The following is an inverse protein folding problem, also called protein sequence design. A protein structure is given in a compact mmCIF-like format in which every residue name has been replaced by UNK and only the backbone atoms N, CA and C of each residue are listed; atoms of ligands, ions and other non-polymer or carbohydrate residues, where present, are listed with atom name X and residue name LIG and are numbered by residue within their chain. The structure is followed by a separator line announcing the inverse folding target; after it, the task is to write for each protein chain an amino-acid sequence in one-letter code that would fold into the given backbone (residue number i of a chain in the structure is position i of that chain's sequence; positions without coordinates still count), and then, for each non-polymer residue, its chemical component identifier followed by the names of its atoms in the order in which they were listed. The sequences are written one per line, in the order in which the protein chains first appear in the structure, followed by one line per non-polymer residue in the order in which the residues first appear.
data_IF_654731479884
#
_entry.id   IF_654731479884
#
_cell.length_a   1.000
_cell.length_b   1.000
_cell.length_c   1.000
_cell.angle_alpha   90.00
_cell.angle_beta   90.00
_cell.angle_gamma   90.00
#
_symmetry.space_group_name_H-M   'P 1'
#
loop_
_entity.id
_entity.type
_entity.pdbx_description
1 polymer ?
#
# COMPACT_ATOMS: atom_id res chain seq x y z
N UNK A 1 34.89 -9.20 1.30
CA UNK A 1 33.47 -9.66 1.02
C UNK A 1 32.68 -9.41 0.74
N UNK A 2 32.17 -10.22 -0.69
CA UNK A 2 30.57 -10.15 -0.90
C UNK A 2 29.56 -10.52 -0.26
N UNK A 3 28.33 -9.90 0.31
CA UNK A 3 27.14 -10.44 1.50
C UNK A 3 26.63 -11.61 1.13
N UNK A 4 26.56 -12.80 2.08
CA UNK A 4 25.85 -13.84 1.28
C UNK A 4 24.11 -13.28 1.10
N UNK A 5 23.30 -14.08 0.74
CA UNK A 5 22.48 -13.26 -0.25
C UNK A 5 21.26 -15.28 -0.82
N UNK A 6 20.55 -14.78 -0.94
CA UNK A 6 19.32 -15.91 -1.96
C UNK A 6 20.09 -15.51 -3.60
N UNK A 7 20.01 -17.51 -3.79
CA UNK A 7 20.22 -17.64 -5.26
C UNK A 7 19.07 -17.73 -6.15
N UNK A 8 18.19 -16.74 -5.51
CA UNK A 8 17.11 -16.41 -6.74
C UNK A 8 17.83 -15.49 -7.44
N UNK A 9 18.26 -15.76 -8.68
CA UNK A 9 19.02 -14.25 -9.35
C UNK A 9 17.98 -13.52 -9.54
N UNK A 10 18.62 -12.35 -9.17
CA UNK A 10 18.59 -11.25 -9.46
C UNK A 10 17.74 -10.37 -11.42
N UNK A 11 19.00 -11.10 -11.81
CA UNK A 11 18.47 -11.06 -12.91
C UNK A 11 19.08 -12.45 -13.93
N UNK A 12 17.55 -12.41 -14.63
CA UNK A 12 17.76 -13.88 -15.85
C UNK A 12 17.84 -13.29 -17.49
N UNK A 13 18.70 -13.50 -17.91
CA UNK A 13 18.98 -13.16 -19.75
C UNK A 13 19.62 -11.76 -19.54
N UNK A 14 20.05 -11.28 -19.42
CA UNK A 14 20.69 -9.95 -19.81
C UNK A 14 20.49 -8.48 -18.89
N UNK A 15 19.05 -8.84 -18.29
CA UNK A 15 17.90 -7.89 -18.35
C UNK A 15 18.26 -8.33 -16.45
N UNK A 16 18.79 -7.14 -16.08
CA UNK A 16 18.20 -7.06 -14.56
C UNK A 16 16.76 -7.18 -14.36
N UNK A 17 16.05 -8.05 -13.60
CA UNK A 17 14.85 -8.28 -13.31
C UNK A 17 14.15 -6.77 -12.80
N UNK A 18 14.58 -6.10 -13.60
CA UNK A 18 13.44 -4.46 -14.27
C UNK A 18 12.02 -5.17 -14.67
N UNK A 19 11.04 -5.46 -14.55
CA UNK A 19 9.77 -5.79 -14.87
C UNK A 19 9.48 -4.98 -16.45
N UNK A 20 10.05 -5.50 -17.44
CA UNK A 20 10.13 -4.89 -18.77
C UNK A 20 8.85 -5.77 -19.45
N UNK A 21 7.74 -5.47 -19.36
CA UNK A 21 6.30 -6.09 -19.85
C UNK A 21 5.82 -7.85 -19.69
N UNK A 22 4.92 -7.43 -19.59
CA UNK A 22 3.72 -8.85 -19.65
C UNK A 22 3.32 -9.47 -18.12
N UNK A 23 3.38 -9.04 -17.34
CA UNK A 23 2.23 -9.27 -16.48
C UNK A 23 2.80 -8.69 -14.91
N UNK A 24 2.04 -7.85 -14.42
CA UNK A 24 2.45 -6.79 -13.22
C UNK A 24 1.08 -7.31 -12.42
N UNK A 25 1.46 -7.58 -10.97
CA UNK A 25 1.13 -7.19 -10.01
C UNK A 25 1.59 -6.81 -8.94
N UNK A 26 0.92 -5.77 -8.19
CA UNK A 26 0.93 -4.75 -7.18
C UNK A 26 0.81 -5.12 -5.89
N UNK A 27 1.81 -4.85 -5.26
CA UNK A 27 1.87 -3.89 -3.71
C UNK A 27 2.91 -3.43 -2.75
N UNK A 28 3.19 -2.23 -3.31
CA UNK A 28 3.59 -1.17 -2.56
C UNK A 28 5.75 -1.34 -2.71
N UNK A 29 6.29 -2.56 -2.52
CA UNK A 29 7.60 -2.47 -2.71
C UNK A 29 8.37 -4.09 -3.07
N UNK A 30 7.40 -4.66 -4.07
CA UNK A 30 7.50 -6.10 -4.63
C UNK A 30 7.62 -5.99 -6.23
N UNK A 31 8.66 -7.08 -6.49
CA UNK A 31 8.47 -7.82 -7.56
C UNK A 31 8.44 -9.00 -7.62
N UNK A 32 7.43 -9.53 -8.46
CA UNK A 32 6.86 -10.85 -8.49
C UNK A 32 7.27 -11.93 -9.74
N UNK A 33 7.42 -13.17 -9.04
CA UNK A 33 8.37 -13.90 -9.69
C UNK A 33 7.62 -14.18 -11.47
N UNK A 34 8.41 -14.15 -12.73
CA UNK A 34 7.91 -13.43 -13.84
C UNK A 34 6.84 -15.06 -14.26
N UNK A 35 5.42 -14.29 -14.58
CA UNK A 35 4.50 -15.04 -14.96
C UNK A 35 3.19 -15.05 -13.98
N UNK A 36 3.69 -14.38 -12.64
CA UNK A 36 1.97 -13.87 -11.71
C UNK A 36 1.86 -15.78 -11.45
N UNK A 37 2.81 -16.44 -11.26
CA UNK A 37 2.44 -17.97 -11.09
C UNK A 37 2.11 -17.53 -9.27
N UNK A 38 0.98 -18.41 -8.89
CA UNK A 38 0.10 -18.53 -7.88
C UNK A 38 -0.51 -19.83 -7.57
N UNK A 39 -0.38 -20.07 -6.53
CA UNK A 39 -0.85 -21.17 -5.91
C UNK A 39 -2.48 -20.87 -6.03
N UNK A 40 -2.67 -22.06 -6.94
CA UNK A 40 -4.31 -22.34 -7.33
C UNK A 40 -5.51 -22.74 -5.90
N UNK A 41 -4.79 -23.36 -4.78
CA UNK A 41 -5.09 -24.07 -3.52
C UNK A 41 -4.52 -23.29 -2.14
N UNK A 42 -5.01 -23.04 -1.16
CA UNK A 42 -4.71 -22.74 0.34
C UNK A 42 -3.88 -23.66 1.12
N UNK A 43 -4.21 -24.61 0.59
CA UNK A 43 -3.35 -25.75 1.73
C UNK A 43 -2.52 -26.63 1.04
N UNK A 44 -1.07 -25.77 1.33
CA UNK A 44 -0.18 -26.16 0.68
C UNK A 44 0.31 -27.28 1.67
N UNK A 45 0.85 -28.84 1.17
CA UNK A 45 1.52 -29.52 1.58
C UNK A 45 3.43 -30.11 1.47
N UNK A 46 4.54 -29.78 2.57
CA UNK A 46 5.45 -30.24 2.38
C UNK A 46 5.96 -31.12 2.79
N UNK A 47 7.13 -31.25 2.22
CA UNK A 47 8.21 -32.58 2.72
C UNK A 47 9.74 -32.39 2.47
N UNK A 48 10.59 -33.44 3.54
CA UNK A 48 12.04 -33.01 3.78
C UNK A 48 12.54 -34.13 2.96
N UNK A 49 13.50 -33.31 1.86
CA UNK A 49 14.21 -34.64 1.01
C UNK A 49 15.58 -34.07 0.92
N UNK A 50 16.57 -33.98 1.50
CA UNK A 50 18.33 -33.78 1.18
C UNK A 50 18.60 -35.05 0.59
N UNK A 51 20.04 -34.87 -0.01
CA UNK A 51 20.98 -35.38 -0.55
C UNK A 51 21.84 -35.58 0.48
N UNK A 52 22.18 -34.59 1.15
CA UNK A 52 23.04 -35.50 2.33
C UNK A 52 22.39 -35.55 3.51
N UNK A 53 23.41 -35.62 4.86
CA UNK A 53 23.01 -35.78 6.39
C UNK A 53 22.78 -34.73 6.37
N UNK A 54 21.86 -33.98 7.00
CA UNK A 54 21.53 -32.62 7.18
C UNK A 54 22.34 -33.15 8.68
N UNK A 55 22.82 -31.02 9.12
CA UNK A 55 23.20 -31.02 10.28
C UNK A 55 22.88 -31.98 11.03
N UNK A 56 23.27 -32.38 12.08
CA UNK A 56 23.02 -33.51 13.13
C UNK A 56 22.91 -32.55 14.34
N UNK A 57 22.17 -31.20 14.51
CA UNK A 57 22.35 -30.16 15.54
C UNK A 57 21.16 -29.49 15.52
N UNK A 58 20.22 -29.39 14.30
CA UNK A 58 19.01 -28.21 14.48
C UNK A 58 17.82 -28.96 14.08
N UNK A 59 16.80 -28.97 15.37
CA UNK A 59 15.39 -29.52 15.00
C UNK A 59 14.78 -28.56 13.77
N UNK A 60 15.40 -29.08 12.60
CA UNK A 60 14.97 -28.27 10.97
C UNK A 60 13.69 -28.16 10.98
N UNK A 61 13.13 -29.40 10.86
CA UNK A 61 11.74 -29.31 10.47
C UNK A 61 10.43 -28.57 11.63
N UNK A 62 11.11 -28.34 12.78
CA UNK A 62 10.53 -27.19 13.60
C UNK A 62 10.91 -26.15 13.34
N UNK A 63 11.98 -25.19 12.62
CA UNK A 63 12.11 -24.26 12.08
C UNK A 63 11.77 -23.49 10.46
N UNK A 64 11.20 -24.64 10.25
CA UNK A 64 10.45 -24.26 8.79
C UNK A 64 9.19 -24.45 8.87
N UNK A 65 8.91 -25.12 9.89
CA UNK A 65 7.01 -24.73 10.50
C UNK A 65 6.96 -24.03 11.60
N UNK A 66 7.96 -23.59 12.18
CA UNK A 66 7.85 -21.53 12.62
C UNK A 66 7.74 -20.56 11.07
N UNK A 67 8.52 -20.98 10.39
CA UNK A 67 9.10 -20.21 9.16
C UNK A 67 7.67 -20.42 8.31
N UNK A 68 6.65 -21.11 7.94
CA UNK A 68 5.50 -21.52 7.73
C UNK A 68 4.14 -21.02 8.65
N UNK A 69 4.83 -21.22 9.55
CA UNK A 69 3.65 -20.59 10.38
C UNK A 69 3.32 -19.04 10.34
N UNK A 70 4.59 -17.88 10.52
CA UNK A 70 4.53 -16.91 10.35
C UNK A 70 3.69 -16.55 9.28
N UNK A 71 4.12 -16.99 7.64
CA UNK A 71 3.77 -16.39 6.77
C UNK A 71 1.78 -16.93 7.05
N UNK A 72 1.57 -18.04 7.52
CA UNK A 72 0.37 -18.72 7.89
C UNK A 72 -0.42 -17.70 8.39
N UNK A 73 -0.24 -17.05 9.64
CA UNK A 73 -0.45 -15.65 10.52
C UNK A 73 -0.84 -14.34 9.53
N UNK A 74 -0.49 -15.00 8.23
CA UNK A 74 -0.54 -13.54 7.59
C UNK A 74 -0.81 -13.41 6.41
N UNK A 75 -1.06 -14.63 6.10
CA UNK A 75 -1.73 -15.72 4.45
C UNK A 75 -2.96 -15.87 4.83
N UNK A 76 -3.69 -16.50 4.08
CA UNK A 76 -4.40 -17.20 3.73
C UNK A 76 -3.83 -18.52 3.72
N UNK A 77 -2.73 -18.55 3.18
CA UNK A 77 -2.07 -19.96 3.42
C UNK A 77 -2.07 -21.01 4.71
N UNK A 78 -2.51 -22.20 4.62
CA UNK A 78 -2.18 -23.16 5.57
C UNK A 78 -1.01 -24.55 5.28
N UNK A 79 -0.17 -24.56 5.90
CA UNK A 79 0.77 -25.77 5.70
C UNK A 79 1.09 -26.70 6.31
N UNK A 80 1.01 -27.77 5.91
CA UNK A 80 0.59 -29.43 6.36
C UNK A 80 1.78 -30.09 5.90
N UNK A 81 2.78 -30.49 7.07
CA UNK A 81 4.00 -31.57 6.75
C UNK A 81 3.34 -32.76 6.55
N UNK A 82 3.73 -33.18 5.25
CA UNK A 82 3.54 -34.91 5.33
C UNK A 82 4.33 -35.84 5.04
N UNK A 83 4.41 -36.81 5.54
CA UNK A 83 5.49 -37.64 6.05
C UNK A 83 5.09 -39.05 4.58
N UNK A 84 6.47 -40.16 4.42
CA UNK A 84 6.14 -41.08 3.62
C UNK A 84 6.26 -40.72 2.03
N UNK A 85 5.54 -41.26 1.03
CA UNK A 85 5.82 -41.08 -0.43
C UNK A 85 4.97 -40.65 -0.67
N UNK A 86 4.20 -39.90 -0.16
CA UNK A 86 3.02 -38.85 -0.42
C UNK A 86 3.83 -37.77 -1.61
N UNK A 87 2.77 -37.51 -2.43
CA UNK A 87 3.17 -36.38 -3.25
C UNK A 87 2.87 -35.09 -2.56
N UNK A 88 3.86 -34.22 -2.18
CA UNK A 88 4.14 -33.02 -1.43
C UNK A 88 3.83 -31.67 -2.45
N UNK A 89 3.18 -30.33 -2.19
CA UNK A 89 3.28 -29.31 -3.60
C UNK A 89 4.90 -28.76 -3.19
N UNK A 90 5.59 -28.99 -1.66
CA UNK A 90 7.01 -28.19 -1.60
C UNK A 90 7.86 -29.28 -1.17
N UNK A 91 8.66 -29.39 -2.09
CA UNK A 91 9.66 -29.93 -1.35
C UNK A 91 11.10 -29.56 -0.60
N UNK A 92 11.62 -29.74 0.85
CA UNK A 92 12.67 -28.87 1.16
C UNK A 92 14.11 -29.88 1.12
N UNK A 93 14.85 -29.34 1.48
CA UNK A 93 16.07 -29.74 1.16
C UNK A 93 17.46 -29.57 1.83
N UNK A 94 18.16 -29.95 1.83
CA UNK A 94 20.24 -29.97 2.26
C UNK A 94 20.71 -30.10 0.79
N UNK A 95 21.34 -29.27 0.40
CA UNK A 95 22.26 -30.24 -0.94
C UNK A 95 23.17 -29.41 -0.76
N UNK A 96 24.78 -30.06 -1.64
CA UNK A 96 26.04 -29.18 -1.60
C UNK A 96 26.15 -29.31 -2.88
N UNK A 97 26.98 -28.18 -3.69
CA UNK A 97 27.38 -28.02 -4.99
C UNK A 97 26.05 -28.21 -6.02
N UNK A 98 26.75 -29.13 -7.27
CA UNK A 98 25.37 -29.23 -8.03
C UNK A 98 24.45 -30.56 -7.15
N UNK A 99 23.25 -30.39 -7.54
CA UNK A 99 21.96 -31.33 -6.67
C UNK A 99 21.15 -31.28 -8.25
N UNK A 100 21.09 -31.37 -9.44
CA UNK A 100 20.65 -31.74 -10.78
C UNK A 100 19.21 -30.90 -10.50
N UNK A 101 19.07 -29.73 -9.88
CA UNK A 101 17.74 -28.49 -10.22
C UNK A 101 18.26 -27.29 -10.84
N UNK A 102 19.82 -27.71 -11.59
CA UNK A 102 20.18 -26.29 -12.13
C UNK A 102 20.49 -24.99 -11.42
N UNK A 103 20.57 -24.98 -10.63
CA UNK A 103 21.51 -24.13 -8.74
C UNK A 103 22.17 -24.62 -8.88
N UNK A 104 23.39 -24.68 -8.89
CA UNK A 104 24.68 -25.29 -7.96
C UNK A 104 24.89 -24.29 -6.83
N UNK A 105 24.95 -24.67 -5.69
CA UNK A 105 25.25 -24.70 -4.38
C UNK A 105 27.20 -23.97 -4.27
N UNK A 106 27.97 -23.01 -3.94
CA UNK A 106 28.67 -22.38 -4.01
C UNK A 106 29.66 -22.34 -2.96
N UNK A 107 29.28 -23.31 -1.49
CA UNK A 107 30.14 -23.81 -0.65
C UNK A 107 29.91 -22.52 0.37
N UNK A 108 30.98 -22.29 1.52
CA UNK A 108 30.55 -21.78 2.83
C UNK A 108 30.58 -19.81 2.36
N UNK A 109 29.56 -19.41 2.65
CA UNK A 109 29.61 -17.93 2.29
C UNK A 109 28.78 -17.77 0.59
N UNK A 110 28.12 -17.00 0.13
CA UNK A 110 27.74 -16.71 -0.89
C UNK A 110 26.23 -17.12 -1.17
N UNK A 111 26.11 -17.80 -1.45
CA UNK A 111 24.49 -18.26 -2.05
C UNK A 111 24.44 -19.19 -0.80
N UNK A 112 23.37 -18.86 -0.17
CA UNK A 112 22.17 -19.56 1.33
C UNK A 112 21.62 -20.58 0.85
N UNK A 113 20.81 -20.17 -0.08
CA UNK A 113 19.60 -20.99 -0.23
C UNK A 113 18.94 -20.74 -1.58
N UNK A 114 18.05 -21.45 -2.20
CA UNK A 114 16.95 -20.73 -3.53
C UNK A 114 15.99 -21.92 -3.20
N UNK A 115 14.84 -21.05 -3.61
CA UNK A 115 13.44 -21.35 -4.09
C UNK A 115 12.64 -21.21 -5.68
N UNK A 116 11.67 -22.04 -5.98
CA UNK A 116 10.97 -22.30 -7.03
C UNK A 116 10.10 -21.03 -6.93
N UNK A 117 9.58 -21.03 -7.70
CA UNK A 117 8.17 -20.00 -7.81
C UNK A 117 7.01 -20.88 -7.40
N UNK A 118 5.93 -20.70 -7.35
CA UNK A 118 4.49 -21.21 -7.20
C UNK A 118 4.27 -22.65 -8.33
N UNK A 119 4.57 -23.37 -7.75
CA UNK A 119 4.60 -24.44 -8.87
C UNK A 119 3.90 -26.00 -8.15
N UNK A 120 3.13 -27.00 -9.11
CA UNK A 120 3.63 -28.03 -8.24
C UNK A 120 4.59 -28.72 -8.46
N UNK A 121 5.05 -29.16 -7.00
CA UNK A 121 6.44 -29.55 -6.54
C UNK A 121 7.16 -28.67 -6.78
N UNK A 122 6.99 -27.44 -6.18
CA UNK A 122 8.18 -26.20 -5.58
C UNK A 122 9.40 -26.70 -5.11
N UNK A 123 10.41 -26.78 -4.74
CA UNK A 123 11.22 -26.57 -4.18
C UNK A 123 11.93 -25.71 -3.36
N UNK A 124 12.52 -25.56 -2.25
CA UNK A 124 13.13 -24.77 -1.53
C UNK A 124 14.12 -25.81 -0.75
N UNK A 125 15.63 -24.99 -1.28
CA UNK A 125 16.99 -26.12 -0.66
C UNK A 125 18.18 -24.84 -0.25
N UNK A 126 18.62 -25.78 1.04
CA UNK A 126 19.46 -24.95 1.81
C UNK A 126 20.73 -24.68 1.07
N UNK A 127 21.64 -24.71 1.34
CA UNK A 127 23.30 -24.75 1.17
C UNK A 127 23.72 -25.49 2.40
N UNK A 128 23.97 -27.16 2.62
CA UNK A 128 24.61 -27.44 3.81
C UNK A 128 26.04 -27.20 4.30
N UNK A 129 27.15 -26.93 2.95
CA UNK A 129 28.05 -26.19 3.33
C UNK A 129 28.04 -24.55 4.56
N UNK A 130 26.75 -24.16 4.60
CA UNK A 130 26.75 -22.63 5.44
C UNK A 130 26.58 -23.10 6.87
N UNK A 131 27.01 -22.16 7.56
CA UNK A 131 27.20 -22.29 9.19
C UNK A 131 26.13 -21.81 9.80
N UNK A 132 24.94 -22.44 10.01
CA UNK A 132 23.46 -22.65 10.35
C UNK A 132 23.38 -22.44 11.55
N UNK A 133 22.66 -21.45 12.14
CA UNK A 133 22.34 -21.52 13.54
C UNK A 133 20.71 -21.28 13.39
N UNK A 134 20.48 -21.60 15.01
CA UNK A 134 18.45 -20.86 15.65
C UNK A 134 18.71 -19.64 16.23
N UNK A 135 19.96 -19.65 16.79
CA UNK A 135 20.44 -18.25 17.41
C UNK A 135 21.95 -17.65 17.44
N UNK A 136 22.01 -16.88 15.95
CA UNK A 136 23.17 -17.02 14.88
C UNK A 136 24.43 -16.06 16.02
N UNK A 137 25.46 -16.30 16.07
CA UNK A 137 26.42 -15.59 16.41
C UNK A 137 26.63 -14.70 15.43
N UNK A 138 28.10 -13.77 15.37
CA UNK A 138 28.44 -12.97 14.44
C UNK A 138 28.50 -13.12 12.96
N UNK A 139 29.55 -15.22 12.92
CA UNK A 139 29.44 -16.05 11.86
C UNK A 139 28.61 -16.58 11.32
N UNK A 140 27.06 -16.52 11.80
CA UNK A 140 26.64 -17.89 12.33
C UNK A 140 24.73 -17.44 11.09
N UNK A 141 24.77 -18.21 10.47
CA UNK A 141 23.56 -17.87 9.04
C UNK A 141 21.92 -18.21 10.42
N UNK A 142 21.22 -17.38 10.30
CA UNK A 142 19.78 -17.28 11.07
C UNK A 142 19.41 -18.44 10.13
N UNK A 143 18.85 -19.55 10.23
CA UNK A 143 18.36 -20.52 9.60
C UNK A 143 16.33 -20.50 9.45
N UNK A 144 16.19 -19.58 10.40
CA UNK A 144 14.72 -19.26 10.33
C UNK A 144 14.39 -18.02 9.16
N UNK A 145 15.61 -17.28 9.57
CA UNK A 145 15.52 -16.39 8.47
C UNK A 145 15.36 -16.23 7.02
N UNK A 146 15.92 -17.28 6.63
CA UNK A 146 16.24 -17.63 5.67
C UNK A 146 15.18 -18.64 4.73
N UNK A 147 14.69 -19.71 6.43
CA UNK A 147 13.41 -20.22 5.61
C UNK A 147 12.20 -19.15 5.65
N UNK A 148 12.67 -18.03 6.14
CA UNK A 148 10.80 -16.77 6.10
C UNK A 148 11.40 -16.28 4.72
N UNK A 149 12.40 -15.85 4.15
CA UNK A 149 12.81 -15.50 2.86
C UNK A 149 12.36 -16.48 2.04
N UNK A 150 12.66 -17.68 1.58
CA UNK A 150 12.93 -18.41 0.73
C UNK A 150 10.98 -18.88 0.69
N UNK A 151 10.27 -18.99 1.55
CA UNK A 151 9.15 -19.17 1.65
C UNK A 151 7.89 -18.33 0.81
N UNK A 152 8.61 -17.01 1.06
CA UNK A 152 8.15 -15.29 0.04
C UNK A 152 8.19 -15.81 -0.89
N UNK A 153 9.37 -16.21 -1.80
CA UNK A 153 9.37 -16.67 -3.22
C UNK A 153 8.71 -18.15 -3.52
N UNK A 154 8.50 -18.96 -2.40
CA UNK A 154 7.10 -20.10 -2.59
C UNK A 154 5.72 -19.79 -2.62
N UNK A 155 5.56 -18.22 -2.13
CA UNK A 155 4.07 -17.58 -2.29
C UNK A 155 4.19 -17.11 -3.49
N UNK A 156 5.28 -16.40 -3.90
CA UNK A 156 5.41 -15.89 -5.66
C UNK A 156 6.04 -14.61 -5.15
N UNK A 157 6.77 -13.87 -4.30
CA UNK A 157 7.38 -12.51 -3.85
C UNK A 157 8.57 -12.81 -4.53
N UNK A 158 9.32 -11.98 -5.16
CA UNK A 158 10.68 -11.25 -5.63
C UNK A 158 11.47 -10.75 -4.33
N UNK A 159 12.77 -10.46 -4.57
CA UNK A 159 13.44 -9.69 -4.11
C UNK A 159 12.92 -8.52 -3.89
N UNK A 160 13.23 -7.98 -2.42
CA UNK A 160 12.57 -5.85 -2.39
C UNK A 160 14.39 -5.69 -3.17
N UNK A 161 13.68 -4.49 -3.74
CA UNK A 161 15.12 -3.58 -4.31
C UNK A 161 15.64 -2.29 -3.42
N UNK A 162 14.41 -2.30 -2.28
CA UNK A 162 15.13 -0.67 -1.79
C UNK A 162 16.72 -1.60 -0.69
N UNK A 163 17.31 -0.61 -0.93
CA UNK A 163 18.63 -0.98 -0.30
C UNK A 163 18.75 -0.41 1.23
N UNK A 164 17.48 0.46 1.50
CA UNK A 164 17.47 0.90 2.92
C UNK A 164 16.36 0.15 3.58
N UNK A 165 15.40 -0.93 2.86
CA UNK A 165 14.36 -1.72 3.66
C UNK A 165 15.00 -2.73 4.31
N UNK A 166 14.45 -2.61 5.84
CA UNK A 166 14.63 -3.67 6.28
C UNK A 166 13.52 -5.10 6.56
N UNK A 167 13.58 -5.16 5.11
CA UNK A 167 12.39 -6.61 4.99
C UNK A 167 12.83 -7.24 4.55
N UNK A 168 12.03 -8.77 4.54
CA UNK A 168 12.74 -10.47 4.75
C UNK A 168 13.05 -10.52 3.30
N UNK A 169 12.40 -9.92 2.49
CA UNK A 169 12.79 -10.53 0.86
C UNK A 169 13.77 -9.52 0.22
N UNK A 170 14.81 -8.92 1.58
CA UNK A 170 16.40 -8.43 1.14
C UNK A 170 16.78 -9.45 -0.04
N UNK A 171 17.76 -9.47 -0.64
CA UNK A 171 18.45 -10.56 -1.45
C UNK A 171 19.64 -10.88 -1.02
N UNK A 172 19.96 -9.88 0.07
CA UNK A 172 21.30 -10.35 0.66
C UNK A 172 20.95 -10.43 2.26
N UNK A 173 21.46 -11.36 2.86
CA UNK A 173 21.89 -11.76 4.15
C UNK A 173 22.36 -11.51 4.97
N UNK A 174 22.39 -10.85 6.48
CA UNK A 174 23.61 -10.42 7.14
C UNK A 174 23.95 -11.83 8.11
N UNK A 175 24.90 -11.45 8.67
CA UNK A 175 25.41 -13.30 9.20
C UNK A 175 25.42 -12.78 10.55
N UNK A 176 24.92 -13.27 11.94
CA UNK A 176 24.68 -12.82 12.95
C UNK A 176 23.77 -12.04 13.47
N UNK A 177 22.84 -12.07 13.27
CA UNK A 177 21.25 -11.76 13.24
C UNK A 177 19.97 -12.12 12.49
N UNK A 178 19.18 -12.54 13.83
CA UNK A 178 17.84 -12.74 13.15
C UNK A 178 16.55 -12.05 13.01
N UNK A 179 16.39 -12.29 11.43
CA UNK A 179 15.15 -11.16 10.70
C UNK A 179 14.43 -12.15 10.47
N UNK A 180 13.33 -12.69 11.06
CA UNK A 180 12.00 -13.76 11.51
C UNK A 180 10.74 -12.98 11.10
N UNK A 181 10.73 -11.39 11.46
CA UNK A 181 9.53 -11.07 11.58
C UNK A 181 8.73 -10.13 10.07
N UNK A 182 7.60 -11.02 10.07
CA UNK A 182 6.99 -10.48 8.83
C UNK A 182 6.31 -9.02 9.19
N UNK A 183 6.95 -7.98 8.10
CA UNK A 183 6.55 -6.44 8.25
C UNK A 183 5.64 -5.99 7.28
N UNK A 184 5.16 -5.18 7.51
CA UNK A 184 3.83 -4.69 6.05
C UNK A 184 3.84 -4.66 4.75
N UNK A 185 4.94 -4.63 4.57
CA UNK A 185 5.19 -4.81 3.04
C UNK A 185 5.48 -6.27 2.77
N UNK A 186 5.84 -7.37 3.99
CA UNK A 186 6.07 -8.31 3.65
C UNK A 186 4.96 -9.08 3.08
N UNK A 187 3.71 -9.09 3.82
CA UNK A 187 2.62 -9.44 4.04
C UNK A 187 1.60 -9.16 2.80
N UNK A 188 1.42 -8.35 2.52
CA UNK A 188 0.55 -8.12 1.18
C UNK A 188 0.75 -7.95 -0.09
N UNK A 189 1.85 -8.50 -0.71
CA UNK A 189 2.43 -9.71 -1.93
C UNK A 189 1.71 -10.90 -1.77
N UNK A 190 1.68 -11.46 -0.71
CA UNK A 190 1.24 -12.78 -0.23
C UNK A 190 -0.19 -13.60 -0.23
N UNK A 191 -1.11 -12.24 0.07
CA UNK A 191 -2.04 -12.22 -0.09
C UNK A 191 -2.82 -12.39 -1.35
N UNK A 192 -3.89 -13.58 -1.92
CA UNK A 192 -4.21 -13.70 -2.91
C UNK A 192 -5.61 -12.80 -3.28
N UNK A 193 -5.26 -11.02 -3.00
CA UNK A 193 -6.44 -10.13 -3.21
C UNK A 193 -7.63 -10.47 -4.06
N UNK A 194 -8.83 -10.82 -3.75
CA UNK A 194 -9.67 -9.82 -4.65
C UNK A 194 -9.20 -8.56 -4.91
N UNK A 195 -10.20 -8.08 -6.46
CA UNK A 195 -9.94 -6.64 -6.73
C UNK A 195 -9.37 -5.97 -5.49
N UNK A 196 -8.43 -5.50 -5.87
CA UNK A 196 -7.37 -4.29 -5.59
C UNK A 196 -7.91 -3.47 -7.08
N UNK A 197 -8.21 -2.32 -7.29
CA UNK A 197 -8.94 -2.15 -8.45
C UNK A 197 -7.61 -0.95 -9.27
N UNK A 198 -6.62 -1.05 -8.37
CA UNK A 198 -5.03 -0.66 -9.52
C UNK A 198 -4.13 -1.78 -9.23
N UNK A 199 -4.80 -3.10 -9.18
CA UNK A 199 -3.97 -3.98 -9.92
C UNK A 199 -3.53 -4.50 -11.14
N UNK A 200 -4.42 -3.78 -12.31
CA UNK A 200 -4.22 -3.57 -13.38
C UNK A 200 -3.49 -2.01 -13.88
N UNK A 201 -2.93 -1.37 -13.02
CA UNK A 201 -2.16 -0.02 -13.66
C UNK A 201 -0.64 -0.41 -13.16
N UNK A 202 -0.42 -1.66 -12.83
CA UNK A 202 1.03 -1.74 -12.74
C UNK A 202 1.60 -2.40 -14.23
N UNK A 203 0.58 -2.98 -15.03
CA UNK A 203 1.26 -3.56 -16.17
C UNK A 203 1.66 -2.15 -16.93
N UNK A 204 1.22 -1.00 -16.02
CA UNK A 204 1.97 0.52 -16.88
C UNK A 204 3.18 0.98 -16.29
N UNK A 205 3.55 0.43 -15.14
CA UNK A 205 5.13 0.44 -15.13
C UNK A 205 6.30 0.77 -15.53
N UNK A 206 6.67 1.85 -15.70
CA UNK A 206 7.58 1.98 -17.11
C UNK A 206 7.40 2.74 -18.23
N UNK A 207 5.49 2.72 -17.95
CA UNK A 207 5.51 3.49 -19.18
C UNK A 207 5.97 5.47 -19.58
N UNK A 208 5.65 5.64 -20.80
CA UNK A 208 6.36 6.92 -21.27
C UNK A 208 5.41 7.32 -22.19
N UNK A 209 5.68 8.50 -22.44
CA UNK A 209 5.05 9.37 -23.80
C UNK A 209 5.47 8.43 -25.19
N UNK A 210 4.21 8.37 -26.11
CA UNK A 210 4.30 7.79 -27.24
C UNK A 210 4.49 6.25 -27.56
N UNK A 211 3.67 5.69 -26.07
CA UNK A 211 3.42 4.74 -26.25
C UNK A 211 2.13 4.17 -26.01
N UNK A 212 1.37 3.23 -26.32
CA UNK A 212 -0.16 2.86 -26.57
C UNK A 212 -0.04 1.65 -25.42
N UNK A 213 -0.28 1.16 -24.34
CA UNK A 213 -0.52 0.45 -23.34
C UNK A 213 -2.05 0.20 -22.59
N UNK A 214 -2.40 -1.20 -22.85
CA UNK A 214 -3.39 -1.72 -22.67
C UNK A 214 -3.80 -1.18 -21.27
N UNK A 215 -4.72 -0.41 -20.91
CA UNK A 215 -5.47 0.21 -19.32
C UNK A 215 -4.98 1.61 -19.22
N UNK A 216 -4.21 1.78 -20.01
CA UNK A 216 -3.44 2.95 -19.68
C UNK A 216 -4.85 4.20 -19.18
N UNK A 217 -5.85 4.05 -19.99
CA UNK A 217 -6.98 5.16 -19.25
C UNK A 217 -7.22 4.90 -18.48
N UNK A 218 -7.17 3.46 -17.77
CA UNK A 218 -7.36 3.85 -16.08
C UNK A 218 -6.10 4.59 -14.81
N UNK A 219 -5.10 5.12 -15.64
CA UNK A 219 -3.97 6.27 -15.11
C UNK A 219 -4.92 7.73 -15.49
N UNK A 220 -5.13 7.69 -16.53
CA UNK A 220 -5.62 9.11 -16.86
C UNK A 220 -7.03 9.17 -16.25
N UNK A 221 -7.85 8.11 -15.94
CA UNK A 221 -8.86 8.49 -15.32
C UNK A 221 -8.41 9.08 -13.74
N UNK A 222 -7.57 7.96 -13.35
CA UNK A 222 -7.06 8.34 -11.62
C UNK A 222 -6.94 9.41 -11.58
N UNK A 223 -6.12 10.59 -12.50
CA UNK A 223 -5.60 11.29 -12.16
C UNK A 223 -6.22 12.63 -12.79
N UNK A 224 -7.50 12.65 -13.47
CA UNK A 224 -8.60 13.38 -13.67
C UNK A 224 -9.49 13.43 -12.30
N UNK A 225 -9.68 12.13 -11.98
CA UNK A 225 -10.51 12.02 -10.55
C UNK A 225 -9.94 13.44 -9.83
N UNK A 226 -8.29 13.24 -9.51
CA UNK A 226 -7.66 14.12 -8.60
C UNK A 226 -7.53 15.51 -9.12
N UNK A 227 -7.96 15.95 -10.23
CA UNK A 227 -7.45 17.17 -10.86
C UNK A 227 -6.37 17.33 -11.51
N UNK A 228 -5.44 16.26 -11.92
CA UNK A 228 -3.94 16.66 -12.54
C UNK A 228 -4.48 16.14 -13.66
N UNK A 229 -5.29 15.94 -14.71
CA UNK A 229 -5.64 15.93 -15.93
C UNK A 229 -7.08 16.11 -16.18
N UNK A 230 -6.35 17.39 -16.93
CA UNK A 230 -7.74 18.15 -17.66
C UNK A 230 -7.78 18.56 -19.39
N UNK A 231 -8.46 17.42 -19.88
CA UNK A 231 -7.92 17.57 -21.11
C UNK A 231 -9.11 18.74 -21.99
N UNK A 232 -10.26 19.05 -21.08
CA UNK A 232 -11.41 20.23 -21.63
C UNK A 232 -10.44 21.80 -21.56
N UNK A 233 -9.73 21.66 -21.49
CA UNK A 233 -8.74 23.22 -22.08
C UNK A 233 -8.63 23.35 -23.34
N UNK A 234 -8.32 22.30 -24.36
CA UNK A 234 -7.44 22.23 -25.23
C UNK A 234 -8.64 22.08 -26.49
N UNK A 235 -9.49 22.89 -27.16
CA UNK A 235 -10.27 22.85 -28.42
C UNK A 235 -11.41 21.59 -28.37
N UNK A 236 -12.26 22.34 -29.33
CA UNK A 236 -13.34 21.92 -29.39
C UNK A 236 -13.24 20.39 -30.00
N UNK A 237 -13.91 19.27 -29.66
CA UNK A 237 -13.54 17.74 -30.02
C UNK A 237 -12.39 16.73 -29.48
N UNK A 238 -12.44 16.24 -28.51
CA UNK A 238 -12.49 14.74 -28.10
C UNK A 238 -12.95 14.52 -26.80
N UNK A 239 -14.19 13.97 -26.15
CA UNK A 239 -14.11 13.29 -24.99
C UNK A 239 -13.47 12.05 -25.10
N UNK A 240 -13.09 11.39 -26.04
CA UNK A 240 -12.45 9.91 -25.81
C UNK A 240 -11.35 10.26 -25.62
N UNK A 241 -10.30 11.23 -25.43
CA UNK A 241 -9.09 10.71 -25.11
C UNK A 241 -8.82 10.52 -23.63
N UNK A 242 -9.46 10.45 -22.70
CA UNK A 242 -9.11 10.22 -21.40
C UNK A 242 -9.46 8.53 -21.51
N UNK A 243 -10.47 8.21 -22.17
CA UNK A 243 -10.52 6.95 -22.31
C UNK A 243 -9.56 6.11 -23.23
N UNK A 244 -8.78 6.97 -23.93
CA UNK A 244 -8.06 5.87 -24.71
C UNK A 244 -6.49 4.95 -23.90
N UNK A 245 -5.87 4.45 -24.38
CA UNK A 245 -4.66 3.79 -23.81
C UNK A 245 -3.49 4.41 -24.30
N UNK A 246 -3.06 6.08 -25.05
CA UNK A 246 -2.24 6.56 -25.34
C UNK A 246 -1.71 7.48 -24.31
N UNK A 247 -0.37 7.27 -24.75
CA UNK A 247 0.16 8.27 -23.47
C UNK A 247 0.63 9.42 -24.06
N UNK A 248 0.11 10.60 -24.35
CA UNK A 248 -0.18 11.53 -24.78
C UNK A 248 1.16 12.70 -23.97
N UNK A 249 1.05 13.99 -24.37
CA UNK A 249 1.28 14.91 -23.57
C UNK A 249 0.70 15.78 -22.55
N UNK A 250 -0.63 15.13 -22.30
CA UNK A 250 -1.29 15.69 -21.47
C UNK A 250 -1.04 14.76 -20.29
N UNK A 251 -1.28 13.31 -20.53
CA UNK A 251 -0.82 12.62 -19.41
C UNK A 251 0.56 12.29 -18.71
N UNK A 252 1.68 12.94 -19.88
CA UNK A 252 2.83 13.15 -19.32
C UNK A 252 2.90 14.33 -18.65
N UNK A 253 2.21 15.39 -18.79
CA UNK A 253 2.59 17.05 -17.50
C UNK A 253 1.47 16.74 -16.74
N UNK A 254 0.02 15.56 -16.33
CA UNK A 254 -0.26 15.68 -15.44
C UNK A 254 0.70 14.88 -14.48
N UNK A 255 1.52 14.06 -14.88
CA UNK A 255 1.97 12.72 -14.03
C UNK A 255 3.04 13.98 -13.28
N UNK A 256 4.02 14.59 -14.07
CA UNK A 256 4.73 15.39 -13.77
C UNK A 256 4.40 16.08 -12.61
N UNK A 257 3.32 16.54 -12.59
CA UNK A 257 2.61 17.15 -11.49
C UNK A 257 2.02 16.94 -10.58
N UNK A 258 1.50 15.17 -11.00
CA UNK A 258 1.75 14.25 -9.31
C UNK A 258 2.74 14.21 -8.97
N UNK A 259 3.78 13.80 -9.54
CA UNK A 259 4.90 13.56 -8.94
C UNK A 259 5.61 14.66 -8.22
N UNK A 260 5.63 16.03 -9.10
CA UNK A 260 5.88 16.93 -7.99
C UNK A 260 5.17 17.56 -6.93
N UNK A 261 4.02 16.89 -6.85
CA UNK A 261 2.98 17.14 -5.44
C UNK A 261 3.16 16.28 -4.73
N UNK A 262 3.56 15.20 -4.68
CA UNK A 262 3.61 13.94 -3.90
C UNK A 262 5.22 13.87 -3.71
N UNK A 263 6.54 14.60 -4.12
CA UNK A 263 7.65 15.20 -3.95
C UNK A 263 8.33 13.88 -4.35
N UNK A 264 7.88 13.24 -5.69
CA UNK A 264 8.86 12.20 -5.96
C UNK A 264 9.42 12.65 -7.11
N UNK A 265 10.86 11.90 -7.54
CA UNK A 265 11.11 12.31 -9.12
C UNK A 265 10.60 12.38 -9.77
N UNK A 266 10.81 13.70 -10.42
CA UNK A 266 9.82 14.53 -11.79
C UNK A 266 10.32 13.69 -12.88
N UNK A 267 10.05 12.86 -13.27
CA UNK A 267 10.11 11.67 -14.74
C UNK A 267 9.50 11.92 -15.46
N UNK A 268 7.83 12.10 -15.09
CA UNK A 268 6.76 12.34 -16.49
C UNK A 268 6.35 11.17 -16.64
N UNK A 269 7.12 9.99 -16.30
CA UNK A 269 6.84 8.56 -16.47
C UNK A 269 5.94 7.62 -15.57
N UNK A 270 5.28 6.78 -15.61
CA UNK A 270 4.80 5.71 -15.13
C UNK A 270 5.79 4.57 -14.11
N UNK A 271 7.25 5.97 -13.83
CA UNK A 271 7.97 4.78 -12.74
C UNK A 271 7.44 4.05 -11.65
N UNK A 272 7.94 3.22 -10.93
CA UNK A 272 7.84 2.31 -10.00
C UNK A 272 7.49 2.99 -8.70
N UNK A 273 8.03 4.45 -7.90
CA UNK A 273 7.32 5.13 -7.10
C UNK A 273 6.10 5.66 -7.30
N UNK A 274 5.97 6.50 -8.64
CA UNK A 274 5.04 6.94 -8.86
C UNK A 274 3.60 6.19 -8.90
N UNK A 275 3.64 4.42 -9.66
CA UNK A 275 2.73 3.76 -9.34
C UNK A 275 2.70 3.39 -7.65
N UNK A 276 4.01 3.38 -7.24
CA UNK A 276 3.91 2.71 -5.45
C UNK A 276 2.81 4.03 -4.95
N UNK A 277 2.64 5.06 -4.98
CA UNK A 277 2.07 6.28 -4.38
C UNK A 277 0.71 5.99 -4.76
N UNK A 278 0.18 6.14 -6.11
CA UNK A 278 -0.87 6.45 -6.45
C UNK A 278 -1.87 4.84 -6.22
N UNK A 279 -0.95 4.04 -6.04
CA UNK A 279 -1.47 2.21 -5.19
C UNK A 279 -2.22 2.77 -3.61
N UNK A 280 -1.60 3.42 -2.96
CA UNK A 280 -1.81 4.01 -1.16
C UNK A 280 -3.28 4.04 -1.49
N UNK A 281 -3.62 3.66 -0.08
CA UNK A 281 -5.02 4.44 0.32
C UNK A 281 -5.34 5.63 0.83
N UNK A 282 -6.20 6.64 -0.09
CA UNK A 282 -6.30 7.84 -0.22
C UNK A 282 -7.81 8.36 0.34
N UNK A 283 -7.71 9.30 0.58
CA UNK A 283 -8.99 10.27 0.52
C UNK A 283 -9.62 10.44 -0.93
N UNK A 284 -10.38 10.47 -1.29
CA UNK A 284 -11.31 10.62 -2.46
C UNK A 284 -11.86 12.05 -3.40
N UNK A 285 -11.21 13.05 -2.10
CA UNK A 285 -11.66 14.27 -2.45
C UNK A 285 -9.65 14.63 -3.61
N UNK A 286 -10.48 15.29 -4.62
CA UNK A 286 -9.23 15.41 -5.32
C UNK A 286 -8.46 16.62 -4.77
N UNK A 287 -7.02 16.52 -5.41
CA UNK A 287 -5.96 17.59 -4.92
C UNK A 287 -5.45 18.82 -5.27
N UNK A 288 -6.29 18.69 -6.45
CA UNK A 288 -6.57 20.04 -6.98
C UNK A 288 -7.65 20.34 -7.37
N UNK A 289 -8.11 21.66 -7.63
CA UNK A 289 -9.36 21.69 -7.46
C UNK A 289 -8.79 23.30 -9.36
N UNK A 290 -9.55 22.81 -10.70
CA UNK A 290 -8.78 23.43 -12.03
C UNK A 290 -8.96 25.22 -11.44
N UNK A 291 -7.46 25.17 -11.54
CA UNK A 291 -7.00 26.37 -12.32
C UNK A 291 -6.91 27.75 -11.46
N UNK A 292 -7.42 27.58 -9.94
CA UNK A 292 -6.57 28.69 -9.41
C UNK A 292 -5.70 27.99 -8.56
N UNK A 293 -4.34 27.47 -8.56
CA UNK A 293 -3.61 27.64 -6.95
C UNK A 293 -3.76 28.93 -6.32
N UNK A 294 -4.95 28.50 -5.21
CA UNK A 294 -4.69 29.66 -3.76
C UNK A 294 -3.58 28.92 -3.00
N UNK A 295 -2.69 28.41 -3.40
CA UNK A 295 -1.83 28.92 -2.69
C UNK A 295 -1.35 29.74 -2.17
N UNK A 296 -1.75 30.02 -0.40
CA UNK A 296 -1.62 31.35 0.30
C UNK A 296 0.17 32.05 0.13
N UNK A 297 0.20 31.89 -1.09
CA UNK A 297 1.87 32.58 -1.18
C UNK A 297 1.80 33.76 -0.64
N UNK A 298 1.07 34.53 0.72
CA UNK A 298 1.57 35.10 1.58
C UNK A 298 3.00 34.54 2.37
N UNK A 299 3.90 35.09 0.70
CA UNK A 299 5.19 35.52 1.24
C UNK A 299 5.25 36.78 2.59
N UNK A 300 5.17 36.68 3.96
CA UNK A 300 5.53 37.49 4.25
C UNK A 300 7.10 38.12 4.68
N UNK A 301 7.07 39.03 4.68
CA UNK A 301 8.18 40.22 3.91
C UNK A 301 9.33 40.17 5.41
N UNK A 302 8.92 39.45 6.01
CA UNK A 302 10.13 38.49 7.48
C UNK A 302 10.35 37.20 7.66
N UNK A 303 9.97 36.53 6.33
CA UNK A 303 10.76 35.33 6.58
C UNK A 303 10.22 34.46 7.91
N UNK A 304 9.21 34.18 7.81
CA UNK A 304 8.42 32.97 8.95
C UNK A 304 7.67 32.51 7.85
N UNK A 305 6.89 31.28 7.69
CA UNK A 305 6.13 30.65 7.32
C UNK A 305 5.26 30.60 6.03
N UNK A 306 5.60 29.68 4.79
CA UNK A 306 4.62 28.98 3.90
C UNK A 306 3.82 28.36 4.44
N UNK A 307 2.30 28.96 4.19
CA UNK A 307 1.11 28.21 4.63
C UNK A 307 1.12 26.57 4.10
N UNK A 308 1.34 25.93 4.20
CA UNK A 308 0.90 24.79 3.10
C UNK A 308 0.08 23.66 3.02
N UNK A 309 -1.39 24.38 3.64
CA UNK A 309 -2.51 24.44 3.80
C UNK A 309 -3.06 24.93 2.88
N UNK A 310 -4.44 23.80 2.06
CA UNK A 310 -5.13 24.18 0.83
C UNK A 310 -6.78 24.68 1.23
N UNK A 311 -7.63 25.43 1.16
CA UNK A 311 -9.01 25.43 0.56
C UNK A 311 -9.96 25.13 -0.34
N UNK A 312 -10.74 24.45 -0.11
CA UNK A 312 -11.68 24.55 -1.62
C UNK A 312 -11.84 25.44 -2.73
N UNK A 313 -12.10 26.01 -3.81
CA UNK A 313 -12.52 26.60 -4.23
C UNK A 313 -13.56 27.82 -3.75
N UNK A 314 -13.35 29.16 -3.36
CA UNK A 314 -14.24 30.30 -2.97
C UNK A 314 -14.00 29.89 -1.63
N UNK A 315 -13.40 29.04 -0.86
CA UNK A 315 -13.33 28.79 1.07
C UNK A 315 -14.63 28.73 1.33
N UNK A 316 -15.47 27.99 0.85
CA UNK A 316 -16.71 27.73 1.69
C UNK A 316 -16.46 27.45 2.95
N UNK A 317 -17.40 27.52 3.74
CA UNK A 317 -17.17 27.92 5.15
C UNK A 317 -18.52 27.71 5.68
N UNK A 318 -19.15 27.27 6.77
CA UNK A 318 -20.22 27.43 7.62
C UNK A 318 -20.38 28.58 8.24
N UNK A 319 -21.49 29.23 8.23
CA UNK A 319 -21.90 30.56 8.73
C UNK A 319 -22.10 30.10 10.38
N UNK A 320 -22.49 28.93 10.40
CA UNK A 320 -23.26 29.15 12.22
C UNK A 320 -22.19 28.12 12.65
N UNK A 321 -21.95 27.82 13.80
CA UNK A 321 -20.82 27.48 14.68
C UNK A 321 -21.24 26.39 15.45
N UNK A 322 -22.88 25.98 15.47
CA UNK A 322 -23.04 25.21 15.57
C UNK A 322 -23.21 24.27 15.18
N UNK A 323 -23.24 23.06 14.78
CA UNK A 323 -23.49 22.07 13.35
C UNK A 323 -23.70 20.95 13.75
N UNK A 324 -25.08 20.33 13.47
CA UNK A 324 -25.88 19.09 13.77
C UNK A 324 -25.32 17.72 13.03
N UNK A 325 -24.92 16.74 13.80
CA UNK A 325 -24.39 15.44 12.56
C UNK A 325 -25.35 13.98 12.96
N UNK A 326 -25.72 13.69 12.07
CA UNK A 326 -26.28 12.28 11.94
C UNK A 326 -25.51 11.27 11.12
N UNK A 327 -25.69 9.84 11.68
CA UNK A 327 -25.62 8.66 10.81
C UNK A 327 -26.90 7.92 10.17
N UNK A 328 -26.49 8.16 8.80
CA UNK A 328 -27.55 7.48 7.96
C UNK A 328 -27.87 5.79 8.14
N UNK A 329 -28.69 4.86 7.76
CA UNK A 329 -29.00 3.61 7.91
C UNK A 329 -27.72 2.97 7.07
N UNK A 330 -27.11 2.24 8.66
CA UNK A 330 -25.55 2.10 8.61
C UNK A 330 -25.62 0.84 7.96
N UNK A 331 -24.52 0.38 7.12
CA UNK A 331 -24.37 -0.96 6.65
C UNK A 331 -23.66 -1.77 8.16
N UNK A 332 -23.83 -2.47 8.77
CA UNK A 332 -22.86 -2.75 9.34
C UNK A 332 -21.32 -3.68 8.98
N UNK A 333 -20.15 -2.90 9.14
CA UNK A 333 -19.39 -2.70 8.82
C UNK A 333 -18.47 -3.67 9.58
N UNK A 334 -18.37 -4.82 9.81
CA UNK A 334 -17.17 -5.23 10.56
C UNK A 334 -15.88 -3.95 11.01
N UNK A 335 -15.83 -4.41 12.23
CA UNK A 335 -14.29 -3.03 12.94
C UNK A 335 -14.73 -1.73 13.11
N UNK A 336 -15.86 -1.27 12.65
CA UNK A 336 -16.67 0.19 12.33
C UNK A 336 -17.86 -0.08 13.55
N UNK A 337 -17.54 -0.62 14.35
CA UNK A 337 -18.90 -0.46 15.49
C UNK A 337 -18.63 0.70 16.51
N UNK A 338 -17.07 1.00 16.78
CA UNK A 338 -17.39 2.28 17.27
C UNK A 338 -17.38 3.56 16.46
N UNK A 339 -17.95 3.34 15.12
CA UNK A 339 -18.22 4.61 14.34
C UNK A 339 -18.62 5.76 15.15
N UNK A 340 -19.78 5.98 15.64
CA UNK A 340 -20.55 7.08 16.82
C UNK A 340 -19.48 7.61 17.96
N UNK A 341 -18.68 6.89 18.55
CA UNK A 341 -17.52 7.07 19.31
C UNK A 341 -16.55 7.98 18.85
N UNK A 342 -16.09 6.88 17.85
CA UNK A 342 -14.73 7.46 17.01
C UNK A 342 -15.06 8.97 16.12
N UNK A 343 -16.17 9.45 15.21
CA UNK A 343 -16.60 10.65 14.95
C UNK A 343 -16.82 11.84 16.54
N UNK A 344 -17.54 11.25 17.46
CA UNK A 344 -17.61 12.23 18.39
C UNK A 344 -16.42 12.81 18.86
N UNK A 345 -15.16 11.79 18.74
CA UNK A 345 -13.93 12.10 19.30
C UNK A 345 -13.10 13.03 18.15
N UNK A 346 -13.62 12.89 16.88
CA UNK A 346 -12.95 13.22 16.08
C UNK A 346 -13.34 15.16 15.55
N UNK A 347 -14.48 14.82 16.08
CA UNK A 347 -15.16 16.56 15.97
C UNK A 347 -14.94 17.00 17.67
N UNK A 348 -14.31 16.55 18.68
CA UNK A 348 -14.10 16.98 19.37
C UNK A 348 -12.84 17.49 18.57
N UNK A 349 -11.74 17.16 18.69
CA UNK A 349 -10.89 17.77 17.93
C UNK A 349 -10.47 18.75 17.41
N UNK A 350 -11.29 18.60 16.26
CA UNK A 350 -11.48 20.18 15.81
C UNK A 350 -12.13 21.25 16.43
N UNK A 351 -13.40 20.77 17.17
CA UNK A 351 -13.42 21.68 18.36
C UNK A 351 -13.17 22.45 19.11
N UNK A 352 -11.75 21.77 19.89
CA UNK A 352 -10.57 22.37 20.53
C UNK A 352 -10.03 23.11 19.84
N UNK A 353 -9.70 23.63 18.42
CA UNK A 353 -9.26 24.43 17.83
C UNK A 353 -9.58 25.38 17.24
N UNK A 354 -11.54 25.36 17.45
CA UNK A 354 -12.01 26.17 16.47
C UNK A 354 -13.33 26.84 17.83
N UNK A 355 -14.34 27.86 17.20
CA UNK A 355 -15.09 27.84 18.14
C UNK A 355 -16.42 27.35 17.64
N UNK A 356 -16.31 26.01 17.21
CA UNK A 356 -17.19 25.07 16.59
C UNK A 356 -17.80 24.46 17.72
N UNK A 357 -19.08 24.07 17.24
CA UNK A 357 -19.71 23.11 18.59
C UNK A 357 -20.69 21.72 17.87
N UNK A 358 -20.57 20.68 17.60
CA UNK A 358 -20.86 19.83 17.26
C UNK A 358 -22.32 18.43 18.22
N UNK A 359 -23.14 18.40 17.80
CA UNK A 359 -24.09 17.84 17.98
C UNK A 359 -24.48 16.37 17.67
N UNK A 360 -24.93 15.32 17.68
CA UNK A 360 -25.44 14.09 17.25
C UNK A 360 -26.62 14.15 17.59
N UNK A 361 -27.45 13.89 16.51
CA UNK A 361 -29.15 14.14 16.35
C UNK A 361 -29.91 12.74 15.75
N UNK A 362 -30.71 12.45 15.84
CA UNK A 362 -31.59 11.11 15.46
C UNK A 362 -31.23 11.85 13.81
N UNK A 363 -31.40 10.56 13.50
CA UNK A 363 -31.63 10.78 11.64
C UNK A 363 -32.89 10.86 11.31
N UNK A 364 -33.86 10.99 12.10
CA UNK A 364 -35.05 11.42 11.66
C UNK A 364 -34.97 13.04 11.89
N UNK A 365 -33.85 13.35 12.57
CA UNK A 365 -34.06 15.16 12.59
C UNK A 365 -33.56 15.47 11.12
N UNK A 366 -33.32 17.40 11.52
CA UNK A 366 -32.95 18.04 10.58
C UNK A 366 -30.99 17.98 11.06
N UNK A 367 -30.20 17.52 10.34
CA UNK A 367 -28.62 17.57 10.67
C UNK A 367 -28.03 18.46 8.98
N UNK A 368 -27.31 19.06 9.57
CA UNK A 368 -26.20 19.34 8.45
C UNK A 368 -25.03 18.98 7.96
N UNK A 369 -24.69 17.81 8.51
CA UNK A 369 -23.63 16.42 8.25
C UNK A 369 -24.30 15.06 8.36
N UNK A 370 -24.25 14.49 7.41
CA UNK A 370 -24.33 13.51 7.28
C UNK A 370 -23.61 12.03 6.95
N UNK A 371 -23.50 10.98 8.04
CA UNK A 371 -22.05 10.36 8.07
C UNK A 371 -23.03 8.88 7.60
N UNK A 372 -22.13 8.35 6.55
CA UNK A 372 -22.47 7.24 5.93
C UNK A 372 -21.30 6.30 5.34
N UNK A 373 -21.77 4.60 5.58
CA UNK A 373 -20.99 3.66 4.88
C UNK A 373 -21.61 3.05 3.60
N UNK A 374 -20.57 3.00 2.25
CA UNK A 374 -21.20 3.01 1.42
C UNK A 374 -20.32 2.08 0.01
N UNK A 375 -21.13 1.37 -0.28
CA UNK A 375 -19.80 -0.04 -1.76
C UNK A 375 -20.37 0.72 -2.27
N UNK A 376 -19.06 0.53 -3.64
CA UNK A 376 -19.15 1.43 -4.98
C UNK A 376 -20.40 2.60 -5.30
N UNK A 377 -21.00 2.03 -6.43
CA UNK A 377 -21.37 3.34 -6.90
C UNK A 377 -22.83 3.28 -5.71
N UNK A 378 -23.07 5.08 -5.45
CA UNK A 378 -23.94 4.76 -4.17
C UNK A 378 -24.26 6.46 -4.69
N UNK A 379 -24.66 6.79 -5.70
CA UNK A 379 -25.40 7.45 -6.34
C UNK A 379 -25.14 9.12 -6.48
N UNK A 380 -23.99 9.91 -5.40
CA UNK A 380 -23.57 10.93 -5.55
C UNK A 380 -22.19 11.22 -6.25
N UNK A 381 -22.47 10.70 -7.42
CA UNK A 381 -21.21 10.40 -8.90
C UNK A 381 -19.89 10.27 -8.08
N UNK A 382 -19.72 10.17 -7.20
CA UNK A 382 -18.18 9.39 -6.35
C UNK A 382 -17.94 8.27 -5.99
N UNK A 383 -18.21 7.16 -6.93
CA UNK A 383 -18.27 5.73 -6.48
C UNK A 383 -16.99 5.84 -5.72
N UNK A 384 -17.03 4.46 -4.92
CA UNK A 384 -15.91 3.52 -3.97
C UNK A 384 -15.72 2.57 -5.19
N UNK A 385 -13.94 2.02 -4.87
CA UNK A 385 -13.41 1.19 -5.80
C UNK A 385 -13.04 0.27 -5.42
N UNK A 386 -13.85 -0.32 -4.25
CA UNK A 386 -13.89 -1.74 -3.63
C UNK A 386 -12.41 -1.51 -2.43
N UNK A 387 -12.31 -2.98 -2.07
CA UNK A 387 -10.96 -2.71 -1.40
C UNK A 387 -9.23 -2.30 -1.31
N UNK A 388 -9.11 -1.48 -0.76
CA UNK A 388 -7.93 -0.53 -1.23
C UNK A 388 -8.50 0.34 -2.02
N UNK A 389 -7.43 1.28 -2.23
CA UNK A 389 -7.81 2.49 -2.98
C UNK A 389 -8.28 3.83 -1.99
N UNK A 390 -10.10 4.36 -2.67
CA UNK A 390 -9.99 5.35 -1.85
C UNK A 390 -11.14 4.87 -0.72
N UNK A 391 -10.82 5.66 0.33
CA UNK A 391 -11.15 4.96 1.69
C UNK A 391 -12.15 5.94 2.38
N UNK A 392 -12.35 6.86 1.75
CA UNK A 392 -13.71 7.79 2.04
C UNK A 392 -13.43 8.96 1.52
N UNK A 393 -14.69 10.10 1.63
CA UNK A 393 -14.40 11.12 0.92
C UNK A 393 -15.60 12.26 1.84
N UNK A 394 -15.13 13.29 2.30
CA UNK A 394 -16.06 14.18 2.64
C UNK A 394 -16.33 15.37 2.01
N UNK A 395 -17.44 15.90 1.42
CA UNK A 395 -18.05 17.40 0.84
C UNK A 395 -17.66 18.61 1.67
N UNK A 396 -17.44 19.82 1.05
CA UNK A 396 -16.76 20.86 1.58
C UNK A 396 -17.99 21.33 1.98
N UNK A 397 -18.26 22.51 2.52
CA UNK A 397 -19.41 23.27 2.87
C UNK A 397 -20.01 23.55 1.91
N UNK A 398 -21.34 24.23 2.11
CA UNK A 398 -22.12 23.64 3.36
C UNK A 398 -23.14 22.24 2.77
N UNK A 399 -22.09 21.36 2.25
CA UNK A 399 -22.93 20.30 1.55
C UNK A 399 -23.40 19.42 2.85
N UNK A 400 -21.68 18.97 3.40
CA UNK A 400 -21.82 18.48 4.81
C UNK A 400 -22.83 16.85 4.26
N UNK A 401 -21.81 15.53 3.93
CA UNK A 401 -21.87 14.59 3.59
C UNK A 401 -20.56 13.85 3.53
N UNK A 402 -20.65 13.07 4.24
CA UNK A 402 -19.33 12.11 4.43
C UNK A 402 -19.37 10.71 4.34
N UNK A 403 -18.75 10.17 3.35
CA UNK A 403 -18.96 8.75 2.68
C UNK A 403 -18.16 7.85 3.04
N UNK A 404 -18.00 6.77 3.85
CA UNK A 404 -16.81 5.55 4.47
C UNK A 404 -17.26 5.01 3.30
N UNK A 405 -15.47 3.91 2.73
CA UNK A 405 -15.97 2.97 2.21
C UNK A 405 -16.48 1.72 2.91
N UNK A 406 -17.42 1.10 2.70
CA UNK A 406 -17.49 -0.12 3.64
C UNK A 406 -16.69 -1.26 3.18
N UNK A 407 -16.40 -1.55 1.83
CA UNK A 407 -15.55 -2.39 1.31
C UNK A 407 -13.91 -2.41 2.35
N UNK A 408 -13.38 -1.34 3.02
CA UNK A 408 -12.17 -1.51 3.41
C UNK A 408 -12.29 -2.21 5.20
N UNK A 409 -10.83 -2.53 5.16
CA UNK A 409 -11.03 -3.10 6.88
C UNK A 409 -11.05 -2.02 7.55
N UNK A 410 -12.09 -1.67 8.31
CA UNK A 410 -11.73 -0.67 9.80
C UNK A 410 -11.39 -1.26 11.14
N UNK A 411 -11.03 -0.19 12.12
CA UNK A 411 -10.53 -1.02 13.05
C UNK A 411 -9.97 0.54 13.88
N UNK A 412 -10.62 0.58 14.97
CA UNK A 412 -10.10 1.81 16.46
C UNK A 412 -8.41 1.23 16.75
N UNK A 413 -7.95 0.33 16.72
CA UNK A 413 -6.84 -0.35 16.87
C UNK A 413 -6.20 -1.11 15.87
N UNK A 414 -5.81 -0.61 14.76
CA UNK A 414 -5.29 -1.29 13.50
C UNK A 414 -4.51 -2.39 13.47
N UNK A 415 -5.01 -3.18 13.05
CA UNK A 415 -3.86 -5.02 12.74
C UNK A 415 -3.05 -3.74 11.13
N UNK A 416 -1.83 -4.60 10.44
CA UNK A 416 -1.33 -4.24 9.63
C UNK A 416 -1.97 -4.22 8.72
N UNK A 417 -3.25 -4.98 8.03
CA UNK A 417 -3.71 -4.88 7.22
C UNK A 417 -5.02 -3.59 7.01
N UNK A 418 -5.49 -3.34 8.43
CA UNK A 418 -6.60 -2.59 8.83
C UNK A 418 -6.18 -0.72 8.51
N UNK A 419 -7.66 -0.25 7.77
CA UNK A 419 -7.15 1.20 8.44
C UNK A 419 -7.97 2.10 9.39
N UNK A 420 -7.16 2.59 10.01
CA UNK A 420 -7.63 3.69 11.13
C UNK A 420 -8.61 4.67 11.36
N UNK A 421 -10.03 3.89 11.72
CA UNK A 421 -10.95 4.61 11.74
C UNK A 421 -11.63 6.09 12.38
N UNK A 422 -10.86 5.95 12.82
CA UNK A 422 -10.55 7.73 13.81
C UNK A 422 -8.95 8.69 13.36
N UNK A 423 -8.20 7.99 12.53
CA UNK A 423 -7.81 8.93 11.29
C UNK A 423 -7.95 9.20 10.50
N UNK A 424 -8.99 8.30 9.77
CA UNK A 424 -9.11 8.64 8.60
C UNK A 424 -10.79 9.99 8.62
N UNK A 425 -11.77 9.86 9.80
CA UNK A 425 -12.65 10.60 10.54
C UNK A 425 -12.13 12.08 10.98
N UNK A 426 -11.09 12.02 11.40
CA UNK A 426 -10.35 13.71 11.55
C UNK A 426 -10.27 14.29 10.20
N UNK A 427 -9.71 13.34 9.52
CA UNK A 427 -9.12 13.88 8.18
C UNK A 427 -10.66 14.19 7.58
N UNK A 428 -11.78 13.21 7.50
CA UNK A 428 -12.87 13.69 6.47
C UNK A 428 -13.44 14.93 6.59
N UNK A 429 -13.33 15.25 8.37
CA UNK A 429 -14.23 15.83 9.08
C UNK A 429 -13.92 17.79 8.88
N UNK A 430 -12.24 17.48 8.25
CA UNK A 430 -11.57 18.75 8.29
C UNK A 430 -11.83 19.11 6.71
N UNK A 431 -12.60 18.53 5.89
CA UNK A 431 -13.10 18.21 4.54
C UNK A 431 -14.39 19.27 4.72
N UNK A 432 -15.49 18.72 5.72
CA UNK A 432 -16.56 18.76 5.89
C UNK A 432 -16.42 20.73 6.66
N UNK A 433 -15.47 20.93 7.04
CA UNK A 433 -15.20 22.42 7.99
C UNK A 433 -14.56 23.11 6.90
N UNK A 434 -14.15 22.83 5.30
CA UNK A 434 -13.65 23.82 4.51
C UNK A 434 -12.09 23.28 4.00
N UNK A 435 -11.54 22.76 4.36
CA UNK A 435 -10.36 22.51 4.54
C UNK A 435 -9.75 21.71 2.97
N UNK A 436 -9.22 21.77 2.50
CA UNK A 436 -8.56 20.89 1.31
C UNK A 436 -7.55 20.49 1.43
N UNK A 437 -6.65 19.27 1.11
CA UNK A 437 -5.46 18.84 1.19
C UNK A 437 -4.04 19.64 1.50
N UNK A 438 -3.51 18.79 2.51
CA UNK A 438 -2.44 19.76 2.77
C UNK A 438 -0.80 18.85 1.70
N UNK A 439 -0.24 19.85 0.94
CA UNK A 439 0.68 19.47 -0.20
C UNK A 439 1.96 18.79 0.64
N UNK A 440 2.45 19.61 1.53
CA UNK A 440 4.18 19.57 1.91
C UNK A 440 4.41 18.57 3.08
N UNK A 441 2.93 18.24 4.09
CA UNK A 441 3.21 18.09 5.11
C UNK A 441 2.95 16.71 5.09
N UNK A 442 3.57 15.46 5.24
CA UNK A 442 3.22 13.99 5.07
C UNK A 442 2.45 13.92 6.69
N UNK A 443 2.66 14.51 7.68
CA UNK A 443 2.00 13.85 9.30
C UNK A 443 1.19 14.90 9.16
N UNK A 444 0.65 15.97 8.83
CA UNK A 444 -0.48 16.83 8.54
C UNK A 444 -1.43 15.60 8.59
N UNK A 445 -2.47 15.98 9.21
CA UNK A 445 -4.08 14.94 9.13
C UNK A 445 -4.44 15.14 7.66
N UNK A 446 -4.62 16.30 7.26
CA UNK A 446 -4.92 16.76 6.04
C UNK A 446 -4.16 15.97 4.70
N UNK A 447 -2.90 15.56 4.79
CA UNK A 447 -2.48 14.76 3.74
C UNK A 447 -3.56 13.68 3.20
N UNK A 448 -3.28 13.66 2.08
CA UNK A 448 -4.08 12.99 1.63
C UNK A 448 -4.21 11.20 1.40
N UNK A 449 -2.72 10.89 1.95
CA UNK A 449 -2.84 9.20 1.97
C UNK A 449 -2.82 8.62 3.69
N UNK A 450 -3.14 7.61 3.76
CA UNK A 450 -3.10 7.25 4.95
C UNK A 450 -2.64 5.55 4.73
N UNK A 451 -0.94 4.75 5.30
CA UNK A 451 -0.70 3.66 4.88
C UNK A 451 -1.15 2.60 6.81
N UNK A 452 -2.03 1.49 6.15
CA UNK A 452 -2.53 0.85 6.61
C UNK A 452 -1.47 -0.33 7.67
N UNK A 453 -2.62 -0.25 9.36
CA UNK A 453 -1.93 -0.44 10.35
C UNK A 453 -1.46 0.74 11.32
N UNK A 454 -1.35 2.10 10.73
CA UNK A 454 -0.47 3.16 11.25
C UNK A 454 -1.95 4.38 11.88
N UNK A 455 -1.41 5.08 12.76
CA UNK A 455 -2.47 5.69 13.52
C UNK A 455 -2.03 6.91 13.20
N UNK A 456 -3.02 8.57 13.10
CA UNK A 456 -2.70 9.35 12.67
C UNK A 456 -4.03 10.15 13.14
N UNK A 457 -4.15 10.43 13.91
CA UNK A 457 -5.33 10.87 14.99
C UNK A 457 -5.29 12.28 15.51
N UNK A 458 -3.72 13.25 15.36
CA UNK A 458 -3.12 14.38 15.55
C UNK A 458 -3.53 15.29 15.07
N UNK A 459 -4.02 16.58 15.08
CA UNK A 459 -3.69 18.07 14.12
C UNK A 459 -2.57 18.21 13.94
N UNK A 460 -1.70 18.90 13.15
CA UNK A 460 -0.07 18.93 13.71
C UNK A 460 -0.63 20.73 13.05
N UNK A 461 0.34 21.17 12.94
CA UNK A 461 0.67 23.15 13.24
C UNK A 461 -0.14 23.14 11.54
N UNK A 462 0.03 22.81 10.54
CA UNK A 462 -0.54 22.81 9.15
C UNK A 462 -2.13 23.04 9.39
N UNK A 463 -2.31 21.87 10.01
CA UNK A 463 -4.11 21.97 10.05
C UNK A 463 -4.92 22.86 10.94
N UNK A 464 -4.66 23.04 11.96
CA UNK A 464 -4.33 24.08 12.65
C UNK A 464 -4.26 25.44 12.08
N UNK A 465 -3.64 25.74 11.81
CA UNK A 465 -2.98 27.07 10.81
C UNK A 465 -4.17 27.37 10.22
N UNK A 466 -4.24 26.54 9.01
CA UNK A 466 -5.59 26.14 8.35
C UNK A 466 -6.95 26.60 8.65
N UNK A 467 -7.39 25.93 9.70
CA UNK A 467 -8.50 26.38 10.10
C UNK A 467 -9.05 27.50 10.87
N UNK A 468 -7.97 27.79 11.07
CA UNK A 468 -7.75 29.44 11.93
C UNK A 468 -7.84 30.38 10.67
N UNK A 469 -7.03 30.25 9.83
CA UNK A 469 -7.41 31.35 8.48
C UNK A 469 -8.57 31.31 7.90
N UNK A 470 -8.96 29.97 7.78
CA UNK A 470 -10.50 30.03 7.14
C UNK A 470 -11.78 30.82 7.87
N UNK A 471 -11.34 30.18 9.24
CA UNK A 471 -12.44 31.24 10.02
C UNK A 471 -12.32 32.38 11.08
N UNK A 472 -10.86 32.70 10.92
CA UNK A 472 -10.82 34.24 11.68
C UNK A 472 -10.15 33.67 12.63
N UNK A 473 -9.81 33.22 13.25
CA UNK A 473 -9.63 32.46 14.71
C UNK A 473 -8.35 33.49 15.22
#
# INVERSE_FOLDING_TARGET
MMQPRCGVPDVVNGTKHYHTHKSIHTLAHYNFIPGNLRWTKRQLTYTFRSSVQVPAAQNIRSICAKAFQRWAQVTEFTFQEVTGSSPADIVIGFHRGDHNDGSAFDGPQGVLAHATSPARNAIFHFDADENWSENPGPNQMDLESVAVHEIGHLLGLDHNDDPNADAIMSSGIRSGIAKRDLRADDIQGSEPTGHHPFKSILNLVESQKGQSVSKLHLVKQYLKKFGYLDYDLSSNKNLNQVDDDEFDDHLESAIRTYQQNFHLEVTGRLDKHTVNQMMKPRCGVADIFNSTKHRNTSKSSDGVANADYSFFPGAPRWSKKHLKYTFGATVQVAGAESIRSVCKQSFQKWAQVTDFSFEEVPNSADADIKIAFYQLDHGDDEPFDGPGGIFAHGFRPTIGILHFDADETWSSNPGRLELDLESVAVHEIGHLLGLGHSGDHQDAIMYPYFDYGKIKRSLQEDDIEGIRDLYGL
#
